data_IF_818109804855
#
_entry.id   IF_818109804855
#
_cell.length_a   1.000
_cell.length_b   1.000
_cell.length_c   1.000
_cell.angle_alpha   90.00
_cell.angle_beta   90.00
_cell.angle_gamma   90.00
#
_symmetry.space_group_name_H-M   'P 1'
#
loop_
_entity.id
_entity.type
_entity.pdbx_description
1 polymer ?
#
# COMPACT_ATOMS: atom_id res chain seq x y z
N UNK A 1 56.11 10.65 39.95
CA UNK A 1 56.00 9.64 39.13
C UNK A 1 54.71 10.61 37.69
N UNK A 2 55.48 10.74 37.07
CA UNK A 2 55.24 11.77 35.84
C UNK A 2 53.77 11.02 34.95
N UNK A 3 52.61 12.13 35.14
CA UNK A 3 51.54 11.10 34.58
C UNK A 3 51.11 11.26 33.38
N UNK A 4 51.49 10.91 32.42
CA UNK A 4 51.53 10.32 30.86
C UNK A 4 49.96 10.54 30.27
N UNK A 5 48.70 10.35 30.87
CA UNK A 5 47.58 10.39 30.56
C UNK A 5 47.46 11.19 29.35
N UNK A 6 47.98 12.36 29.62
CA UNK A 6 47.92 13.45 28.79
C UNK A 6 47.96 13.48 27.41
N UNK A 7 49.25 12.84 27.36
CA UNK A 7 50.02 12.53 26.16
C UNK A 7 49.50 11.37 25.28
N UNK A 8 49.23 10.49 26.12
CA UNK A 8 47.93 9.12 25.45
C UNK A 8 46.43 9.99 24.66
N UNK A 9 46.07 10.41 25.67
CA UNK A 9 45.06 11.28 25.01
C UNK A 9 45.28 12.05 23.95
N UNK A 10 46.16 12.90 23.56
CA UNK A 10 46.75 13.33 22.72
C UNK A 10 46.97 13.09 21.35
N UNK A 11 47.87 11.75 21.41
CA UNK A 11 47.60 10.34 20.31
C UNK A 11 46.08 10.36 19.94
N UNK A 12 45.84 9.76 21.07
CA UNK A 12 44.48 9.10 20.56
C UNK A 12 43.54 9.93 19.59
N UNK A 13 43.49 11.50 20.73
CA UNK A 13 42.58 12.08 19.59
C UNK A 13 43.04 13.38 17.89
N UNK A 14 44.25 12.83 18.14
CA UNK A 14 45.10 13.33 17.19
C UNK A 14 45.22 12.53 15.58
N UNK A 15 44.94 11.25 16.19
CA UNK A 15 44.77 10.23 15.25
C UNK A 15 43.12 9.89 15.04
N UNK A 16 42.54 10.13 15.50
CA UNK A 16 40.52 10.04 15.38
C UNK A 16 40.07 10.63 14.25
N UNK A 17 40.53 10.14 12.92
CA UNK A 17 39.67 10.54 11.87
C UNK A 17 38.29 10.33 12.27
N UNK A 18 37.22 11.15 12.87
CA UNK A 18 35.64 10.25 12.78
C UNK A 18 35.54 9.45 11.51
N UNK A 19 34.88 8.20 11.66
CA UNK A 19 34.47 7.67 10.16
C UNK A 19 33.39 8.45 9.79
N UNK A 20 33.58 9.25 8.32
CA UNK A 20 32.81 9.91 7.20
C UNK A 20 31.32 9.31 8.28
N UNK A 21 30.81 9.88 8.67
CA UNK A 21 29.51 9.97 9.24
C UNK A 21 28.84 8.81 8.05
N UNK A 22 28.19 7.77 8.46
CA UNK A 22 27.61 6.82 7.50
C UNK A 22 26.67 7.24 7.23
N UNK A 23 26.69 7.03 5.89
CA UNK A 23 25.44 7.93 4.90
C UNK A 23 24.08 7.51 4.96
N UNK A 24 23.66 8.22 5.57
CA UNK A 24 22.28 7.88 5.76
C UNK A 24 21.66 7.37 4.95
N UNK A 25 21.04 6.43 4.92
CA UNK A 25 20.53 5.61 4.04
C UNK A 25 18.95 6.10 4.06
N UNK A 26 18.76 6.83 2.50
CA UNK A 26 18.14 7.49 1.92
C UNK A 26 16.58 6.36 2.00
N UNK A 27 15.69 6.42 3.22
CA UNK A 27 14.58 5.93 3.32
C UNK A 27 12.67 6.98 2.71
N UNK A 28 12.55 6.15 2.14
CA UNK A 28 10.90 6.59 1.92
C UNK A 28 9.90 6.51 2.83
N UNK A 29 8.91 7.55 2.68
CA UNK A 29 7.48 7.05 3.57
C UNK A 29 6.51 6.03 2.58
N UNK A 30 6.31 5.10 3.32
CA UNK A 30 5.42 3.97 3.29
C UNK A 30 3.90 3.74 3.64
N UNK A 31 3.52 2.90 3.30
CA UNK A 31 1.86 2.30 4.41
C UNK A 31 2.12 1.17 4.17
N UNK A 32 2.19 0.27 5.87
CA UNK A 32 1.25 -1.17 5.69
C UNK A 32 0.20 -0.94 5.60
N UNK A 33 -0.65 -1.64 4.95
CA UNK A 33 -2.19 -2.20 5.33
C UNK A 33 -2.12 -3.44 5.34
N UNK A 34 -2.70 -3.47 7.22
CA UNK A 34 -2.58 -4.39 7.61
C UNK A 34 -4.05 -5.49 7.69
N UNK A 35 -3.88 -6.67 7.98
CA UNK A 35 -4.90 -7.73 7.37
C UNK A 35 -5.52 -7.83 8.58
N UNK A 36 -6.46 -8.20 8.87
CA UNK A 36 -7.72 -8.27 10.24
C UNK A 36 -6.76 -9.94 11.43
N UNK A 37 -5.39 -10.50 11.09
CA UNK A 37 -5.34 -11.07 11.53
C UNK A 37 -3.61 -9.92 12.55
N UNK A 38 -3.37 -9.06 11.82
CA UNK A 38 -2.33 -8.38 12.39
C UNK A 38 -2.90 -7.06 13.89
N UNK A 39 -4.21 -7.09 13.01
CA UNK A 39 -5.10 -5.50 13.57
C UNK A 39 -5.66 -6.21 15.00
N UNK A 40 -6.15 -7.39 14.89
CA UNK A 40 -6.97 -8.56 15.83
C UNK A 40 -6.60 -8.94 17.11
N UNK A 41 -4.76 -9.29 16.44
CA UNK A 41 -4.00 -9.81 17.66
C UNK A 41 -3.01 -8.83 18.08
N UNK A 42 -2.37 -8.20 17.46
CA UNK A 42 -1.14 -7.40 17.49
C UNK A 42 -1.70 -5.68 17.59
N UNK A 43 -2.54 -5.45 18.08
CA UNK A 43 -3.32 -4.32 17.91
C UNK A 43 -2.75 -3.09 17.43
N UNK A 44 -2.43 -3.49 15.84
CA UNK A 44 -2.08 -2.63 14.77
C UNK A 44 -2.72 -1.93 14.45
N UNK A 45 -2.94 -0.24 13.76
CA UNK A 45 -3.69 0.22 12.92
C UNK A 45 -4.00 0.14 11.37
N UNK A 46 -4.83 -0.05 10.96
CA UNK A 46 -5.46 -0.38 9.49
C UNK A 46 -4.24 -0.40 8.57
N UNK A 47 -3.97 1.24 8.57
CA UNK A 47 -2.97 1.88 7.74
C UNK A 47 -1.63 2.27 8.87
N UNK A 48 -0.75 1.67 8.89
CA UNK A 48 0.41 2.10 9.43
C UNK A 48 1.46 2.73 8.55
N UNK A 49 1.68 3.75 9.15
CA UNK A 49 3.17 4.41 8.49
C UNK A 49 4.54 3.93 8.52
N UNK A 50 5.04 3.39 7.48
CA UNK A 50 6.71 2.98 7.69
C UNK A 50 7.59 3.56 6.91
N UNK A 51 9.05 3.45 6.96
CA UNK A 51 10.12 4.28 6.24
C UNK A 51 10.72 2.40 5.79
N UNK A 52 11.12 2.66 4.89
CA UNK A 52 11.78 1.81 3.66
C UNK A 52 13.17 2.72 2.98
N UNK A 53 14.21 1.72 3.20
CA UNK A 53 15.59 1.77 2.67
C UNK A 53 15.03 2.52 1.27
N UNK A 54 15.94 3.29 -0.11
CA UNK A 54 15.54 3.00 -1.42
C UNK A 54 16.33 1.62 -1.89
N UNK A 55 17.11 1.04 -1.40
CA UNK A 55 17.60 0.02 -1.82
C UNK A 55 16.76 -1.45 -1.26
N UNK A 56 15.18 -0.80 -0.17
CA UNK A 56 14.56 -2.39 -0.27
C UNK A 56 14.32 -3.22 -1.51
N UNK A 57 13.60 -4.38 -1.19
CA UNK A 57 13.36 -5.10 -2.24
C UNK A 57 12.02 -4.89 -3.62
N UNK A 58 11.11 -4.31 -2.12
CA UNK A 58 10.07 -3.55 -2.78
C UNK A 58 10.55 -2.73 -4.85
N UNK A 59 11.30 -2.57 -4.06
CA UNK A 59 12.09 -1.22 -5.64
C UNK A 59 12.28 -2.28 -6.84
N UNK A 60 12.78 -3.45 -6.86
CA UNK A 60 12.75 -4.52 -8.10
C UNK A 60 12.00 -5.78 -8.04
N UNK A 61 11.42 -6.11 -6.96
CA UNK A 61 9.98 -7.35 -6.79
C UNK A 61 9.26 -6.84 -6.29
N UNK A 62 8.00 -6.26 -6.71
CA UNK A 62 6.79 -5.83 -6.48
C UNK A 62 5.55 -6.35 -7.58
N UNK A 63 4.36 -6.10 -7.14
CA UNK A 63 3.15 -6.14 -8.10
C UNK A 63 2.78 -4.18 -7.78
N UNK A 64 1.82 -3.56 -8.88
CA UNK A 64 1.47 -2.68 -9.32
C UNK A 64 -0.14 -2.53 -9.32
N UNK A 65 -0.89 -1.32 -9.07
CA UNK A 65 -2.12 -1.48 -9.00
C UNK A 65 -2.06 -0.21 -10.38
N UNK A 66 -3.52 -0.63 -11.17
CA UNK A 66 -3.86 -0.11 -12.40
C UNK A 66 -4.46 1.20 -11.52
N UNK A 67 -5.44 0.81 -11.13
CA UNK A 67 -6.03 2.04 -10.37
C UNK A 67 -5.39 2.97 -10.11
N UNK A 68 -4.16 3.05 -9.69
CA UNK A 68 -3.41 4.06 -9.08
C UNK A 68 -2.48 4.24 -10.09
N UNK A 69 -2.01 3.93 -11.08
CA UNK A 69 -1.66 3.96 -11.90
C UNK A 69 -2.37 5.23 -12.47
N UNK A 70 -3.90 5.01 -13.42
CA UNK A 70 -4.55 5.76 -14.06
C UNK A 70 -4.83 6.76 -12.84
N UNK A 71 -5.00 7.39 -12.12
CA UNK A 71 -5.24 8.15 -11.32
C UNK A 71 -3.98 9.28 -11.02
N UNK A 72 -2.84 8.43 -11.25
CA UNK A 72 -2.04 9.32 -11.38
C UNK A 72 -1.16 9.08 -10.10
N UNK A 73 -1.38 8.46 -9.19
CA UNK A 73 -0.08 7.81 -7.82
C UNK A 73 0.06 6.43 -7.84
N UNK A 74 1.11 6.21 -8.78
CA UNK A 74 2.08 4.87 -9.41
C UNK A 74 2.23 4.27 -8.26
N UNK A 75 1.80 3.30 -7.76
CA UNK A 75 2.56 2.76 -6.31
C UNK A 75 3.42 1.21 -6.56
N UNK A 76 3.81 0.96 -5.53
CA UNK A 76 4.46 -0.47 -5.57
C UNK A 76 4.14 -1.01 -4.51
N UNK A 77 3.62 -2.63 -4.30
CA UNK A 77 3.24 -3.09 -3.42
C UNK A 77 3.87 -4.40 -3.13
N UNK A 78 4.03 -5.39 -1.97
CA UNK A 78 4.50 -6.26 -1.77
C UNK A 78 3.82 -6.91 -0.69
N UNK A 79 3.53 -8.01 -0.49
CA UNK A 79 2.77 -8.54 0.54
C UNK A 79 3.63 -9.20 1.59
N UNK A 80 3.36 -8.97 2.88
CA UNK A 80 3.80 -9.67 3.93
C UNK A 80 4.03 -11.04 4.21
N UNK A 81 5.00 -11.37 4.92
CA UNK A 81 4.96 -12.98 5.68
C UNK A 81 4.08 -13.00 6.28
N UNK A 82 3.13 -13.85 6.64
CA UNK A 82 2.01 -13.60 8.03
C UNK A 82 2.73 -13.72 9.24
N UNK A 83 2.22 -13.17 10.49
CA UNK A 83 3.15 -13.20 11.69
C UNK A 83 2.85 -14.56 12.46
N UNK A 84 3.17 -15.32 13.12
CA UNK A 84 3.49 -16.35 13.54
C UNK A 84 2.46 -16.38 14.64
N UNK A 85 1.87 -15.32 15.82
CA UNK A 85 1.08 -15.09 16.20
C UNK A 85 -0.19 -15.17 16.03
N UNK A 86 -0.77 -15.44 14.83
CA UNK A 86 -1.92 -15.24 14.41
C UNK A 86 -2.41 -16.86 12.48
N UNK A 87 -0.55 -16.77 12.42
CA UNK A 87 -0.65 -17.71 10.45
C UNK A 87 -1.41 -18.84 10.99
N UNK A 88 -1.20 -19.91 12.46
CA UNK A 88 -1.47 -20.71 12.77
C UNK A 88 -2.89 -20.89 13.52
N UNK A 89 -3.88 -19.79 13.64
CA UNK A 89 -5.19 -20.05 14.81
C UNK A 89 -6.09 -20.14 13.25
N UNK A 90 -7.05 -20.96 14.01
CA UNK A 90 -7.89 -21.22 13.42
C UNK A 90 -9.19 -19.85 13.45
N UNK A 91 -9.55 -19.40 11.86
CA UNK A 91 -11.00 -18.43 12.22
C UNK A 91 -11.71 -18.29 12.58
N UNK A 92 -12.09 -19.22 12.99
CA UNK A 92 -13.06 -19.44 14.85
C UNK A 92 -12.82 -18.21 15.49
N UNK A 93 -11.67 -17.76 15.85
CA UNK A 93 -11.45 -16.65 16.77
C UNK A 93 -11.53 -15.17 16.00
N UNK A 94 -11.95 -15.72 14.81
CA UNK A 94 -11.62 -13.98 14.29
C UNK A 94 -13.07 -14.06 13.38
N UNK A 95 -14.26 -14.64 14.09
CA UNK A 95 -15.64 -14.53 13.85
C UNK A 95 -15.88 -15.16 13.03
N UNK A 96 -15.40 -16.12 12.22
CA UNK A 96 -15.19 -16.74 10.58
C UNK A 96 -14.86 -15.96 9.80
N UNK A 97 -13.44 -15.02 9.84
CA UNK A 97 -13.17 -14.24 9.10
C UNK A 97 -12.11 -14.66 8.74
N UNK A 98 -10.98 -15.20 8.02
CA UNK A 98 -9.51 -15.63 7.43
C UNK A 98 -8.52 -14.66 8.10
N UNK A 99 -7.84 -14.87 9.33
CA UNK A 99 -7.01 -13.70 9.40
C UNK A 99 -6.13 -13.36 8.65
N UNK A 100 -6.07 -13.40 7.31
CA UNK A 100 -5.16 -13.17 6.45
C UNK A 100 -6.18 -12.14 5.62
N UNK A 101 -7.66 -11.93 5.96
CA UNK A 101 -8.26 -11.24 4.95
C UNK A 101 -7.98 -10.25 4.67
N UNK A 102 -7.70 -8.99 3.83
CA UNK A 102 -7.48 -7.45 3.77
C UNK A 102 -7.67 -6.81 2.60
N UNK A 103 -9.20 -6.65 2.37
CA UNK A 103 -10.56 -6.19 1.30
C UNK A 103 -9.35 -5.11 0.76
N UNK A 104 -9.11 -4.03 1.45
CA UNK A 104 -8.18 -2.93 1.20
C UNK A 104 -7.44 -3.38 0.37
N UNK A 105 -6.16 -4.30 0.33
CA UNK A 105 -5.58 -4.53 -0.14
C UNK A 105 -5.80 -5.16 -1.37
N UNK A 106 -6.96 -5.93 -2.03
CA UNK A 106 -7.54 -7.20 -2.29
C UNK A 106 -8.20 -6.15 -3.48
N UNK A 107 -8.61 -5.10 -3.24
CA UNK A 107 -9.57 -3.86 -4.07
C UNK A 107 -8.88 -2.66 -4.83
N UNK A 108 -7.45 -2.88 -4.25
CA UNK A 108 -6.31 -2.00 -4.89
C UNK A 108 -6.10 -2.76 -6.01
N UNK A 109 -5.87 -3.72 -6.13
CA UNK A 109 -5.44 -4.49 -7.31
C UNK A 109 -6.18 -5.46 -8.22
N UNK A 110 -7.40 -4.42 -8.69
CA UNK A 110 -8.39 -5.18 -9.09
C UNK A 110 -8.02 -5.01 -11.02
N UNK A 111 -8.43 -5.47 -11.88
CA UNK A 111 -7.68 -5.20 -13.01
C UNK A 111 -8.49 -4.37 -13.77
N UNK A 112 -7.43 -3.54 -14.47
CA UNK A 112 -8.28 -2.26 -15.46
C UNK A 112 -8.47 -2.40 -16.80
N UNK A 113 -7.29 -3.77 -17.02
CA UNK A 113 -7.40 -4.16 -18.58
C UNK A 113 -8.64 -4.29 -19.10
N UNK A 114 -9.21 -3.93 -20.15
CA UNK A 114 -10.39 -4.37 -20.84
C UNK A 114 -10.31 -5.51 -21.26
N UNK A 115 -8.85 -6.21 -21.90
CA UNK A 115 -8.98 -7.09 -22.74
C UNK A 115 -8.08 -8.41 -22.07
N UNK A 116 -8.25 -8.00 -20.59
CA UNK A 116 -7.60 -9.22 -19.76
C UNK A 116 -8.50 -10.36 -19.61
N UNK A 117 -8.27 -11.46 -19.94
CA UNK A 117 -8.48 -12.94 -19.85
C UNK A 117 -8.02 -13.59 -18.50
N UNK A 118 -8.95 -14.68 -18.48
CA UNK A 118 -9.13 -15.89 -17.50
C UNK A 118 -7.42 -16.38 -18.02
N UNK A 119 -6.66 -16.74 -17.06
CA UNK A 119 -5.54 -17.18 -17.23
C UNK A 119 -4.91 -18.06 -16.04
N UNK A 120 -5.04 -19.36 -15.98
CA UNK A 120 -4.59 -19.73 -14.58
C UNK A 120 -2.85 -19.98 -14.51
N UNK A 121 -2.51 -20.01 -15.70
CA UNK A 121 -0.97 -19.78 -15.61
C UNK A 121 -0.34 -18.86 -15.58
N UNK A 122 -0.91 -17.42 -15.49
CA UNK A 122 -0.54 -16.52 -15.04
C UNK A 122 -1.11 -15.72 -13.62
N UNK A 123 -2.17 -16.83 -13.18
CA UNK A 123 -3.17 -16.53 -12.09
C UNK A 123 -3.94 -15.29 -12.11
N UNK A 124 -4.23 -14.82 -13.64
CA UNK A 124 -4.86 -13.99 -13.89
C UNK A 124 -6.72 -14.07 -14.07
N UNK A 125 -7.37 -13.17 -13.23
CA UNK A 125 -8.59 -13.38 -13.44
C UNK A 125 -9.92 -12.60 -14.26
N UNK A 126 -8.97 -11.87 -14.69
CA UNK A 126 -9.85 -10.90 -15.84
C UNK A 126 -10.33 -10.03 -15.59
N UNK A 127 -10.51 -9.20 -16.44
CA UNK A 127 -11.54 -7.67 -15.98
C UNK A 127 -12.14 -7.65 -14.72
N UNK A 128 -11.81 -6.09 -13.79
CA UNK A 128 -12.66 -6.54 -12.46
C UNK A 128 -11.97 -7.56 -11.43
N UNK A 129 -11.75 -8.15 -12.03
CA UNK A 129 -11.04 -9.41 -10.66
C UNK A 129 -9.84 -8.65 -10.42
N UNK A 130 -9.30 -8.69 -9.08
CA UNK A 130 -7.36 -9.23 -8.72
C UNK A 130 -6.92 -10.81 -8.80
N UNK A 131 -5.86 -10.39 -9.33
CA UNK A 131 -5.08 -12.04 -9.36
C UNK A 131 -5.22 -12.48 -8.52
N UNK A 132 -5.27 -13.85 -8.65
CA UNK A 132 -5.58 -15.35 -7.61
C UNK A 132 -4.91 -14.67 -6.45
N UNK A 133 -3.39 -14.18 -6.52
CA UNK A 133 -2.24 -13.89 -5.51
C UNK A 133 -3.08 -13.13 -4.55
N UNK A 134 -3.93 -11.79 -5.12
CA UNK A 134 -4.96 -10.64 -4.44
C UNK A 134 -6.08 -11.32 -3.91
N UNK A 135 -6.45 -12.10 -4.78
CA UNK A 135 -7.42 -12.21 -4.13
C UNK A 135 -7.98 -13.66 -2.71
N UNK A 136 -6.63 -14.27 -2.51
CA UNK A 136 -6.53 -15.27 -1.74
C UNK A 136 -5.74 -15.40 -0.48
N UNK A 137 -5.53 -15.24 1.01
CA UNK A 137 -4.93 -14.97 1.54
C UNK A 137 -3.79 -14.03 1.30
N UNK A 138 -4.02 -12.96 1.52
CA UNK A 138 -3.57 -11.71 1.06
C UNK A 138 -2.44 -11.37 1.85
N UNK A 139 -3.13 -11.59 3.65
CA UNK A 139 -2.52 -10.76 4.62
C UNK A 139 -1.64 -9.44 4.38
N UNK A 140 -1.20 -8.83 5.06
CA UNK A 140 -0.51 -7.42 5.20
C UNK A 140 0.47 -7.33 4.11
N UNK A 141 0.25 -6.02 3.46
CA UNK A 141 1.25 -5.51 2.61
C UNK A 141 1.36 -4.08 2.82
N UNK A 142 3.02 -3.54 2.09
CA UNK A 142 3.34 -2.26 2.13
C UNK A 142 3.31 -1.95 0.90
N UNK A 143 3.06 -0.47 0.67
CA UNK A 143 2.59 -0.12 -0.48
C UNK A 143 3.94 1.30 0.15
N UNK A 144 4.68 1.67 -1.45
CA UNK A 144 5.54 3.06 -1.42
C UNK A 144 4.67 3.26 -2.79
N UNK A 145 5.33 4.66 -2.63
CA UNK A 145 5.19 5.65 -4.32
C UNK A 145 5.88 4.59 -4.86
N UNK A 146 6.16 4.69 -6.22
CA UNK A 146 6.97 4.55 -7.54
C UNK A 146 7.94 5.62 -7.57
N UNK A 147 7.81 6.67 -7.43
CA UNK A 147 8.15 8.31 -7.36
C UNK A 147 9.32 8.70 -6.61
N UNK A 148 8.99 8.01 -5.12
CA UNK A 148 9.58 7.86 -4.11
C UNK A 148 9.01 9.02 -3.18
N UNK A 149 7.90 9.57 -3.75
CA UNK A 149 7.18 10.57 -2.80
C UNK A 149 6.97 9.97 -1.83
N UNK A 150 6.70 10.56 -0.46
CA UNK A 150 5.83 10.18 0.79
C UNK A 150 4.22 9.60 0.75
N UNK A 151 4.35 8.15 0.88
CA UNK A 151 3.05 8.30 1.12
C UNK A 151 2.26 8.22 2.80
N UNK A 152 1.22 8.52 2.51
CA UNK A 152 0.89 8.55 4.59
C UNK A 152 0.11 8.02 4.57
N UNK A 153 -0.09 7.37 5.70
CA UNK A 153 -2.14 6.53 6.29
C UNK A 153 -2.83 6.68 5.45
N UNK A 154 -2.88 8.26 5.78
CA UNK A 154 -4.11 8.89 5.34
C UNK A 154 -4.45 8.99 3.90
N UNK A 155 -3.59 8.94 2.85
CA UNK A 155 -3.76 8.97 1.78
C UNK A 155 -3.69 7.51 0.93
N UNK A 156 -3.23 6.26 1.82
CA UNK A 156 -3.70 5.17 1.54
C UNK A 156 -5.00 4.96 2.43
N UNK A 157 -5.40 4.97 3.14
CA UNK A 157 -6.63 5.30 3.38
C UNK A 157 -8.03 5.55 2.31
N UNK A 158 -7.59 6.95 2.12
CA UNK A 158 -8.94 7.61 1.20
C UNK A 158 -8.24 6.87 -0.50
N UNK A 159 -7.25 6.33 -0.37
CA UNK A 159 -6.60 5.09 -1.75
C UNK A 159 -7.64 3.67 -2.17
N UNK A 160 -7.74 3.38 -0.28
CA UNK A 160 -8.12 2.17 -0.54
C UNK A 160 -9.99 2.16 -0.37
N UNK A 161 -9.76 3.18 0.36
CA UNK A 161 -11.72 3.73 0.14
C UNK A 161 -12.21 3.79 -1.24
N UNK A 162 -11.53 4.28 -1.82
CA UNK A 162 -12.13 4.66 -3.44
C UNK A 162 -12.05 3.68 -4.14
N UNK A 163 -10.91 2.53 -4.32
CA UNK A 163 -10.88 1.55 -4.88
C UNK A 163 -12.01 0.54 -4.24
N UNK A 164 -12.38 0.49 -2.91
CA UNK A 164 -13.40 -0.39 -2.40
C UNK A 164 -15.19 0.41 -3.03
N UNK A 165 -15.21 1.76 -2.39
CA UNK A 165 -16.50 2.18 -1.99
C UNK A 165 -17.05 2.77 -3.51
N UNK A 166 -15.71 3.08 -4.25
CA UNK A 166 -15.98 3.74 -5.74
C UNK A 166 -16.13 3.17 -6.97
N UNK A 167 -14.91 2.11 -6.76
CA UNK A 167 -14.52 1.62 -8.15
C UNK A 167 -15.15 -0.02 -8.12
N UNK A 168 -14.97 -0.82 -6.94
CA UNK A 168 -15.54 -2.08 -7.10
C UNK A 168 -17.26 -1.78 -7.39
N UNK A 169 -17.99 -1.13 -6.85
CA UNK A 169 -19.67 -1.08 -7.92
C UNK A 169 -19.41 -1.18 -9.03
N UNK A 170 -18.88 0.07 -9.65
CA UNK A 170 -18.52 -0.33 -10.56
C UNK A 170 -17.78 -1.45 -11.85
N UNK A 171 -17.09 -1.93 -11.32
CA UNK A 171 -16.38 -3.30 -11.74
C UNK A 171 -17.42 -4.16 -11.46
N UNK A 172 -18.89 -4.21 -10.43
CA UNK A 172 -19.42 -4.92 -10.33
C UNK A 172 -20.51 -4.97 -11.51
N UNK A 173 -20.82 -3.60 -11.48
CA UNK A 173 -21.69 -3.61 -12.74
C UNK A 173 -21.56 -3.85 -14.11
N UNK A 174 -20.13 -3.27 -14.50
CA UNK A 174 -19.62 -4.28 -15.35
C UNK A 174 -19.78 -5.60 -16.22
N UNK A 175 -19.40 -6.59 -14.72
CA UNK A 175 -19.70 -7.69 -14.95
C UNK A 175 -21.07 -8.56 -14.48
N UNK A 176 -21.95 -7.40 -14.52
CA UNK A 176 -23.11 -7.92 -14.71
C UNK A 176 -24.05 -8.66 -13.14
N UNK A 177 -23.38 -7.87 -12.19
CA UNK A 177 -23.44 -8.17 -10.55
C UNK A 177 -25.19 -7.52 -10.94
N UNK A 178 -25.56 -6.58 -11.12
CA UNK A 178 -26.81 -6.09 -10.95
C UNK A 178 -28.07 -6.43 -11.39
N UNK A 179 -28.16 -7.97 -12.31
CA UNK A 179 -29.39 -8.20 -12.77
C UNK A 179 -30.54 -7.74 -12.61
N UNK A 180 -31.40 -7.48 -12.95
CA UNK A 180 -31.97 -7.10 -14.44
C UNK A 180 -31.37 -5.62 -14.86
N UNK A 181 -30.04 -4.99 -14.28
CA UNK A 181 -30.04 -3.76 -15.52
C UNK A 181 -28.94 -4.30 -16.25
N UNK A 182 -28.89 -3.63 -16.85
CA UNK A 182 -27.48 -3.67 -18.57
C UNK A 182 -26.31 -3.63 -17.55
N UNK A 183 -25.29 -4.27 -17.92
CA UNK A 183 -23.74 -3.96 -17.57
C UNK A 183 -23.44 -2.62 -18.11
N UNK A 184 -22.89 -1.82 -17.33
CA UNK A 184 -21.73 -0.74 -17.48
C UNK A 184 -20.52 -1.63 -18.87
N UNK A 185 -20.66 -0.19 -19.78
CA UNK A 185 -19.60 -0.30 -20.64
C UNK A 185 -18.00 -0.73 -19.94
N UNK A 186 -17.39 -1.42 -20.32
CA UNK A 186 -15.58 -1.16 -19.75
C UNK A 186 -15.13 -0.24 -19.99
N UNK A 187 -15.13 0.47 -21.33
CA UNK A 187 -14.57 1.39 -21.50
C UNK A 187 -15.27 2.73 -20.74
N UNK A 188 -16.45 3.22 -20.04
CA UNK A 188 -17.27 4.12 -19.40
C UNK A 188 -16.83 3.65 -18.14
N UNK A 189 -16.39 2.89 -17.45
CA UNK A 189 -15.66 2.68 -16.34
C UNK A 189 -14.62 3.24 -16.22
N UNK A 190 -13.64 2.61 -16.88
CA UNK A 190 -12.76 3.29 -17.33
C UNK A 190 -12.42 4.99 -17.46
N UNK A 191 -13.33 5.70 -17.76
CA UNK A 191 -13.46 7.28 -17.99
C UNK A 191 -13.19 8.02 -16.50
N UNK A 192 -14.46 7.11 -15.74
CA UNK A 192 -14.12 7.46 -14.65
C UNK A 192 -13.21 7.33 -13.69
N UNK A 193 -12.58 6.11 -13.79
CA UNK A 193 -11.50 5.84 -13.03
C UNK A 193 -9.95 6.54 -13.63
N UNK A 194 -9.83 7.76 -13.30
CA UNK A 194 -9.14 9.25 -13.46
C UNK A 194 -8.75 10.09 -12.46
N UNK A 195 -7.82 10.30 -12.62
CA UNK A 195 -7.41 12.13 -11.27
C UNK A 195 -8.43 12.57 -10.73
N UNK A 196 -9.12 13.18 -11.66
CA UNK A 196 -10.19 14.47 -11.11
C UNK A 196 -10.87 13.71 -9.97
N UNK A 197 -11.79 12.41 -10.94
CA UNK A 197 -12.92 11.70 -10.14
C UNK A 197 -11.93 11.17 -8.59
N UNK A 198 -10.97 11.05 -8.26
CA UNK A 198 -10.10 10.55 -7.01
C UNK A 198 -9.92 11.76 -6.22
N UNK A 199 -9.52 12.98 -6.89
CA UNK A 199 -9.48 14.53 -6.33
C UNK A 199 -11.08 14.90 -5.34
N UNK A 200 -11.91 14.39 -6.41
CA UNK A 200 -13.40 14.96 -5.49
C UNK A 200 -13.45 13.86 -4.47
N UNK A 201 -13.29 12.52 -4.37
CA UNK A 201 -13.01 11.98 -3.77
C UNK A 201 -12.44 12.15 -2.29
N UNK A 202 -10.96 12.26 -2.48
CA UNK A 202 -10.01 12.98 -1.67
C UNK A 202 -10.57 14.19 -0.95
N UNK A 203 -10.98 15.29 -1.51
CA UNK A 203 -11.79 16.54 -1.08
C UNK A 203 -12.49 15.99 -0.25
N UNK A 204 -13.50 14.97 -0.23
CA UNK A 204 -14.85 14.75 0.08
C UNK A 204 -14.38 14.12 1.76
N UNK A 205 -13.62 13.45 1.71
CA UNK A 205 -12.82 11.85 2.30
C UNK A 205 -12.29 12.64 3.76
N UNK A 206 -10.93 14.30 3.61
CA UNK A 206 -10.75 14.95 4.34
C UNK A 206 -11.64 15.82 4.66
N UNK A 207 -12.59 16.54 4.23
CA UNK A 207 -13.63 17.27 4.82
C UNK A 207 -14.74 16.14 5.96
N UNK A 208 -14.43 14.93 5.47
CA UNK A 208 -15.68 14.16 6.71
C UNK A 208 -14.44 13.41 7.71
N UNK A 209 -13.30 13.53 7.06
CA UNK A 209 -12.40 13.27 8.46
C UNK A 209 -12.23 14.71 9.34
N UNK A 210 -12.32 15.76 9.03
CA UNK A 210 -12.16 17.00 9.81
C UNK A 210 -10.38 16.71 9.73
N UNK A 211 -9.81 16.21 8.89
CA UNK A 211 -8.15 16.79 8.99
C UNK A 211 -8.07 17.42 7.16
N UNK A 212 -7.44 18.71 7.21
CA UNK A 212 -6.98 19.74 6.61
C UNK A 212 -5.76 19.81 6.28
N UNK A 213 -4.58 18.89 7.33
CA UNK A 213 -3.66 18.98 7.38
C UNK A 213 -3.02 18.54 6.66
N UNK A 214 -2.82 17.71 6.21
CA UNK A 214 -2.54 16.07 5.64
C UNK A 214 -2.53 16.92 3.86
N UNK A 215 -1.51 17.00 3.38
CA UNK A 215 -1.54 17.48 1.76
C UNK A 215 -2.15 16.53 0.75
N UNK A 216 -2.60 17.15 -0.12
CA UNK A 216 -3.03 15.94 -1.07
C UNK A 216 -1.64 15.23 -1.92
N UNK A 217 -2.35 13.78 -1.90
CA UNK A 217 -1.40 12.83 -2.45
C UNK A 217 -0.71 13.71 -3.70
N UNK A 218 -1.17 14.29 -4.49
CA UNK A 218 -0.39 15.13 -5.95
C UNK A 218 0.35 16.40 -5.48
N UNK A 219 0.17 17.03 -4.15
CA UNK A 219 1.21 18.02 -4.27
C UNK A 219 2.38 17.75 -3.65
N UNK A 220 2.56 16.86 -3.02
CA UNK A 220 3.63 16.71 -2.26
C UNK A 220 4.57 16.39 -3.48
N UNK A 221 5.26 17.51 -3.35
CA UNK A 221 6.88 18.06 -4.13
C UNK A 221 7.62 18.52 -3.51
N UNK A 222 9.02 17.87 -3.67
CA UNK A 222 10.69 18.56 -3.28
C UNK A 222 10.53 19.11 -2.11
#
# INVERSE_FOLDING_TARGET
MVDFRHVTDYFLSYAYIPPKTQASVECVKGVRINCLGDVKMLKRPQFEGIELPTTDAIFTKHDTSDIANRIGIPILTQRCPPDPKWANINDAKFAGGSPYNNQDATFLHQCCDPGAKFDISTGSLGWGWCSALWQNSVGSAIVVRKDKKPLLPMHMEALAGYCRYEIQPLMGHSLGKYYPEEPIKKEDVLKIICRPMFVIYWTKFREKKEDYTTPSPYDIGL
#
